data_IF_914937897691
#
_entry.id   IF_914937897691
#
_cell.length_a   1.000
_cell.length_b   1.000
_cell.length_c   1.000
_cell.angle_alpha   90.00
_cell.angle_beta   90.00
_cell.angle_gamma   90.00
#
_symmetry.space_group_name_H-M   'P 1'
#
loop_
_entity.id
_entity.type
_entity.pdbx_description
1 polymer ?
#
# COMPACT_ATOMS: atom_id res chain seq x y z
N UNK A 1 -2.48 -1.58 5.63
CA UNK A 1 -3.74 -0.79 5.18
C UNK A 1 -4.26 -1.05 3.62
N UNK A 2 -3.10 -1.02 2.57
CA UNK A 2 -3.34 -1.55 1.23
C UNK A 2 -4.06 -2.77 0.73
N UNK A 3 -3.49 -4.31 2.43
CA UNK A 3 -3.39 -5.41 2.05
C UNK A 3 -5.72 -5.40 2.23
N UNK A 4 -5.39 -4.82 3.32
CA UNK A 4 -7.65 -4.54 3.91
C UNK A 4 -8.04 -4.22 2.69
N UNK A 5 -7.79 -2.95 2.16
CA UNK A 5 -8.36 -2.14 1.56
C UNK A 5 -8.35 -2.95 -0.07
N UNK A 6 -7.33 -3.39 -0.82
CA UNK A 6 -7.16 -4.48 -1.73
C UNK A 6 -8.11 -5.31 -1.31
N UNK A 7 -7.92 -6.27 -0.75
CA UNK A 7 -8.52 -7.20 -0.41
C UNK A 7 -10.16 -6.99 -0.52
N UNK A 8 -10.99 -6.31 0.42
CA UNK A 8 -11.77 -5.65 0.40
C UNK A 8 -12.80 -5.30 -0.86
N UNK A 9 -11.50 -4.29 -1.94
CA UNK A 9 -11.88 -4.14 -3.16
C UNK A 9 -12.05 -5.28 -4.30
N UNK A 10 -11.33 -6.16 -4.06
CA UNK A 10 -11.17 -7.43 -4.55
C UNK A 10 -12.06 -8.48 -4.34
N UNK A 11 -12.79 -8.29 -3.77
CA UNK A 11 -14.11 -8.78 -2.92
C UNK A 11 -15.13 -8.61 -3.36
N UNK A 12 -15.17 -7.27 -3.96
CA UNK A 12 -16.43 -6.51 -4.39
C UNK A 12 -16.92 -6.62 -5.63
N UNK A 13 -15.05 -6.74 -6.44
CA UNK A 13 -15.48 -7.08 -7.87
C UNK A 13 -15.43 -8.34 -8.36
N UNK A 14 -15.31 -9.01 -7.26
CA UNK A 14 -15.19 -10.45 -7.60
C UNK A 14 -17.23 -10.86 -8.11
N UNK A 15 -17.52 -10.39 -7.60
CA UNK A 15 -19.04 -10.16 -8.19
C UNK A 15 -19.34 -9.83 -9.79
N UNK A 16 -20.34 -10.22 -10.27
CA UNK A 16 -20.51 -10.21 -11.64
C UNK A 16 -21.36 -8.68 -11.31
N UNK A 17 -20.44 -7.21 -11.64
CA UNK A 17 -21.03 -5.91 -11.86
C UNK A 17 -20.99 -5.50 -13.46
N UNK A 18 -22.20 -4.28 -13.07
CA UNK A 18 -21.85 -3.82 -14.93
C UNK A 18 -20.60 -3.08 -14.26
N UNK A 19 -19.93 -3.12 -15.64
CA UNK A 19 -18.87 -2.07 -15.99
C UNK A 19 -17.76 -2.54 -14.63
N UNK A 20 -17.04 -3.70 -14.75
CA UNK A 20 -16.20 -4.29 -13.80
C UNK A 20 -14.97 -3.86 -14.17
N UNK A 21 -15.11 -3.75 -15.75
CA UNK A 21 -13.80 -4.15 -16.42
C UNK A 21 -13.02 -2.50 -16.50
N UNK A 22 -14.40 -1.37 -16.57
CA UNK A 22 -14.39 -0.19 -16.01
C UNK A 22 -13.92 0.38 -14.39
N UNK A 23 -14.84 -0.46 -13.52
CA UNK A 23 -14.11 -0.07 -12.49
C UNK A 23 -12.89 -0.29 -12.06
N UNK A 24 -12.44 -1.67 -12.70
CA UNK A 24 -11.13 -2.28 -12.40
C UNK A 24 -10.07 -1.29 -13.17
N UNK A 25 -10.44 -0.66 -13.39
CA UNK A 25 -9.14 0.31 -14.36
C UNK A 25 -9.16 0.95 -13.94
N UNK A 26 -10.20 2.18 -13.07
CA UNK A 26 -10.19 3.28 -12.68
C UNK A 26 -9.60 3.40 -11.30
N UNK A 27 -9.37 1.75 -10.60
CA UNK A 27 -8.87 1.84 -9.47
C UNK A 27 -7.86 1.36 -9.48
N UNK A 28 -6.76 1.17 -10.31
CA UNK A 28 -5.65 0.40 -11.06
C UNK A 28 -5.02 1.46 -11.14
N UNK A 29 -5.73 2.63 -12.01
CA UNK A 29 -4.79 3.87 -12.28
C UNK A 29 -4.01 4.18 -11.62
N UNK A 30 -4.37 4.59 -10.13
CA UNK A 30 -3.29 5.59 -8.94
C UNK A 30 -2.22 4.61 -9.13
N UNK A 31 -1.42 2.97 -9.44
CA UNK A 31 -0.84 2.69 -9.63
C UNK A 31 0.17 2.60 -10.57
N UNK A 32 -0.22 3.16 -11.99
CA UNK A 32 -0.01 3.09 -12.81
C UNK A 32 1.17 4.73 -12.78
N UNK A 33 0.73 5.45 -12.20
CA UNK A 33 1.82 6.99 -12.40
C UNK A 33 2.92 6.64 -11.13
N UNK A 34 3.86 7.42 -11.42
CA UNK A 34 5.14 7.52 -10.77
C UNK A 34 5.13 7.88 -9.38
N UNK A 35 5.64 7.98 -8.49
CA UNK A 35 5.69 8.05 -7.40
C UNK A 35 5.88 9.71 -7.25
N UNK A 36 6.27 10.47 -7.62
CA UNK A 36 6.86 11.58 -7.68
C UNK A 36 5.25 12.29 -7.94
N UNK A 37 4.33 11.81 -9.41
CA UNK A 37 3.52 12.33 -9.48
C UNK A 37 2.25 12.28 -8.09
N UNK A 38 2.15 11.18 -7.88
CA UNK A 38 1.44 10.74 -6.45
C UNK A 38 1.82 11.72 -5.50
N UNK A 39 3.03 11.88 -5.12
CA UNK A 39 3.31 12.95 -4.00
C UNK A 39 3.03 14.25 -4.27
N UNK A 40 3.29 14.84 -5.12
CA UNK A 40 2.91 16.15 -5.49
C UNK A 40 1.17 16.48 -5.69
N UNK A 41 0.63 15.60 -5.97
CA UNK A 41 -0.75 15.53 -6.12
C UNK A 41 -1.38 15.45 -4.51
N UNK A 42 -0.79 14.46 -4.39
CA UNK A 42 -1.36 14.93 -2.61
C UNK A 42 -0.91 15.87 -1.81
N UNK A 43 -0.02 16.77 -2.14
CA UNK A 43 0.76 17.84 -1.65
C UNK A 43 -0.29 18.69 -1.94
N UNK A 44 -0.83 19.15 -2.87
CA UNK A 44 -1.80 19.58 -3.48
C UNK A 44 -2.94 19.28 -2.54
N UNK A 45 -3.45 18.01 -2.44
CA UNK A 45 -4.91 17.71 -1.92
C UNK A 45 -4.76 17.76 -0.55
N UNK A 46 -3.72 17.67 0.22
CA UNK A 46 -3.63 18.01 1.46
C UNK A 46 -2.88 19.40 2.39
N UNK A 47 -2.91 19.83 0.95
CA UNK A 47 -2.71 21.90 1.47
C UNK A 47 -3.63 22.44 2.10
N UNK A 48 -3.34 22.87 3.23
CA UNK A 48 -4.21 23.78 4.05
C UNK A 48 -5.62 24.63 2.69
N UNK A 49 -4.86 25.34 2.47
CA UNK A 49 -5.03 26.61 1.93
C UNK A 49 -5.62 26.27 0.06
N UNK A 50 -5.43 25.15 -0.22
CA UNK A 50 -6.01 24.74 -1.83
C UNK A 50 -6.44 24.09 -2.24
N UNK A 51 -6.30 22.82 -0.90
CA UNK A 51 -7.01 21.40 -0.81
C UNK A 51 -8.15 21.49 -0.20
N UNK A 52 -7.91 20.06 0.18
CA UNK A 52 -9.39 19.24 0.62
C UNK A 52 -10.31 20.05 2.23
N UNK A 53 -8.91 20.64 2.72
CA UNK A 53 -9.41 21.85 4.00
C UNK A 53 -10.23 22.56 3.45
N UNK A 54 -9.76 22.92 2.47
CA UNK A 54 -10.45 25.00 1.72
C UNK A 54 -11.74 24.15 1.15
N UNK A 55 -12.04 23.66 0.29
CA UNK A 55 -12.90 23.04 0.15
C UNK A 55 -14.18 22.76 1.00
N UNK A 56 -14.13 22.35 2.01
CA UNK A 56 -14.76 21.54 3.47
C UNK A 56 -15.34 22.83 3.80
N UNK A 57 -14.13 23.57 3.90
CA UNK A 57 -14.74 25.10 4.50
C UNK A 57 -15.74 25.60 3.82
N UNK A 58 -15.71 25.82 2.55
CA UNK A 58 -16.48 26.49 1.54
C UNK A 58 -17.72 25.67 1.61
N UNK A 59 -17.84 24.73 2.00
CA UNK A 59 -18.93 23.72 1.97
C UNK A 59 -20.17 24.20 3.25
N UNK A 60 -19.28 25.02 4.06
CA UNK A 60 -19.95 25.41 5.48
C UNK A 60 -18.96 24.78 6.89
N UNK A 61 -18.31 23.97 6.65
CA UNK A 61 -17.55 23.66 7.92
C UNK A 61 -16.74 24.34 8.01
N UNK A 62 -16.47 25.59 8.44
CA UNK A 62 -15.63 26.90 8.61
C UNK A 62 -14.19 26.28 9.98
N UNK A 63 -14.80 25.67 10.90
CA UNK A 63 -14.28 25.46 11.73
C UNK A 63 -13.26 23.82 11.49
N UNK A 64 -13.50 23.25 10.29
CA UNK A 64 -12.68 22.11 9.83
C UNK A 64 -11.46 22.24 9.63
N UNK A 65 -10.18 21.54 10.77
CA UNK A 65 -8.86 21.75 10.49
C UNK A 65 -7.82 20.79 9.78
N UNK A 66 -7.50 20.27 8.58
CA UNK A 66 -6.91 19.18 8.26
C UNK A 66 -5.48 19.33 7.32
N UNK A 67 -4.26 19.75 8.32
CA UNK A 67 -3.40 19.92 7.87
C UNK A 67 -2.07 18.74 8.28
N UNK A 68 -2.12 17.97 7.95
CA UNK A 68 -1.08 16.73 8.28
C UNK A 68 0.34 16.94 7.41
N UNK A 69 0.67 17.87 6.59
CA UNK A 69 1.71 17.86 6.18
C UNK A 69 2.93 19.13 6.54
N UNK A 70 1.79 19.67 7.76
CA UNK A 70 2.48 20.90 8.44
C UNK A 70 2.81 20.65 9.73
N UNK A 71 2.33 19.41 10.34
CA UNK A 71 2.04 18.71 11.99
C UNK A 71 3.07 17.29 11.69
N UNK A 72 3.99 18.04 12.52
CA UNK A 72 5.41 16.77 12.87
C UNK A 72 4.53 15.29 13.42
N UNK A 73 3.21 15.44 14.10
CA UNK A 73 2.60 14.17 14.96
C UNK A 73 2.03 13.21 13.54
N UNK A 74 1.36 14.04 12.68
CA UNK A 74 0.65 13.34 11.90
C UNK A 74 0.96 13.06 10.36
N UNK A 75 2.22 13.92 10.13
CA UNK A 75 2.53 13.87 8.44
C UNK A 75 3.18 12.55 8.02
N UNK A 76 3.15 11.79 8.96
CA UNK A 76 3.35 9.81 8.28
C UNK A 76 2.18 9.25 7.83
N UNK A 77 0.97 10.03 8.33
CA UNK A 77 -0.33 9.72 7.55
C UNK A 77 -0.77 10.49 6.64
N UNK A 78 -0.19 11.07 5.96
CA UNK A 78 -0.64 11.93 4.97
C UNK A 78 0.42 11.43 3.94
N UNK A 79 1.70 11.14 3.89
CA UNK A 79 2.10 10.14 3.32
C UNK A 79 1.69 8.67 3.21
N UNK A 80 0.80 8.32 4.05
CA UNK A 80 0.87 6.73 4.51
C UNK A 80 -0.78 7.11 3.20
N UNK A 81 -1.44 7.83 3.27
CA UNK A 81 -2.62 7.73 2.80
C UNK A 81 -2.14 7.80 0.88
N UNK A 82 -1.39 8.13 0.47
CA UNK A 82 -1.10 8.78 -0.66
C UNK A 82 -0.76 6.96 -1.12
N UNK A 83 0.41 6.47 -0.02
CA UNK A 83 0.61 5.14 -0.76
C UNK A 83 -0.13 4.06 -0.76
N UNK A 84 -1.14 4.36 0.25
CA UNK A 84 -2.12 3.22 0.23
C UNK A 84 -3.12 3.19 -0.94
N UNK A 85 -3.98 4.89 -1.10
CA UNK A 85 -4.46 5.39 -2.36
C UNK A 85 -3.28 4.46 -3.69
N UNK A 86 -2.19 4.62 -3.88
CA UNK A 86 -1.19 3.74 -5.09
C UNK A 86 -1.16 2.68 -4.93
N UNK A 87 -1.07 2.19 -3.86
CA UNK A 87 -0.77 0.50 -3.50
C UNK A 87 -2.24 -0.35 -3.51
N UNK A 88 -2.97 0.60 -3.33
CA UNK A 88 -4.26 -0.18 -2.96
C UNK A 88 -5.11 -1.38 -4.70
N UNK A 89 -5.06 -0.19 -5.38
CA UNK A 89 -5.07 -0.88 -6.95
C UNK A 89 -4.65 -2.13 -7.15
N UNK A 90 -2.92 -1.95 -7.16
CA UNK A 90 -2.04 -3.49 -7.16
C UNK A 90 -2.87 -4.85 -6.48
N UNK A 91 -3.13 -4.37 -4.81
CA UNK A 91 -3.22 -5.48 -4.51
C UNK A 91 -4.38 -6.20 -4.69
N UNK A 92 -5.33 -4.77 -4.99
CA UNK A 92 -7.00 -5.50 -5.18
C UNK A 92 -6.81 -6.41 -6.85
N UNK A 93 -6.08 -5.99 -7.80
CA UNK A 93 -5.54 -7.18 -8.88
C UNK A 93 -5.08 -8.57 -8.50
N UNK A 94 -4.37 -8.13 -7.65
CA UNK A 94 -3.90 -9.45 -6.95
C UNK A 94 -4.42 -10.22 -6.34
N UNK A 95 -5.30 -9.86 -5.33
CA UNK A 95 -5.95 -10.56 -4.79
C UNK A 95 -7.29 -10.81 -5.79
N UNK A 96 -7.40 -9.84 -6.50
CA UNK A 96 -8.72 -10.76 -7.20
C UNK A 96 -8.18 -11.79 -8.35
N UNK A 97 -7.23 -12.00 -9.52
CA UNK A 97 -6.61 -13.19 -9.51
C UNK A 97 -6.52 -14.81 -8.49
N UNK A 98 -5.91 -13.94 -6.91
CA UNK A 98 -6.25 -15.00 -6.38
C UNK A 98 -7.31 -16.32 -6.06
N UNK A 99 -8.33 -15.20 -5.98
CA UNK A 99 -10.17 -15.37 -5.70
C UNK A 99 -10.66 -16.16 -6.59
N UNK A 100 -10.15 -15.76 -8.22
CA UNK A 100 -10.83 -16.42 -9.15
C UNK A 100 -9.70 -17.64 -9.62
N UNK A 101 -8.42 -17.82 -9.30
CA UNK A 101 -7.95 -19.39 -9.04
C UNK A 101 -8.38 -20.44 -7.88
N UNK A 102 -9.84 -19.77 -7.25
CA UNK A 102 -10.32 -21.02 -6.66
C UNK A 102 -10.88 -21.72 -7.54
N UNK A 103 -11.07 -22.95 -7.03
CA UNK A 103 -12.34 -23.74 -8.11
C UNK A 103 -13.41 -23.44 -7.53
N UNK A 104 -14.64 -23.16 -8.61
CA UNK A 104 -15.86 -22.74 -8.50
C UNK A 104 -16.95 -23.88 -7.74
N UNK A 105 -16.34 -25.64 -7.43
CA UNK A 105 -17.03 -26.12 -6.77
C UNK A 105 -16.75 -25.77 -5.20
N UNK A 106 -15.85 -24.90 -5.11
CA UNK A 106 -16.02 -24.28 -3.76
C UNK A 106 -16.94 -22.90 -3.26
N UNK A 107 -16.97 -22.67 -4.16
CA UNK A 107 -18.27 -21.53 -4.13
C UNK A 107 -19.32 -21.99 -4.37
N UNK A 108 -19.98 -23.21 -5.48
CA UNK A 108 -21.11 -23.89 -5.41
C UNK A 108 -21.34 -24.60 -3.93
N UNK A 109 -20.50 -25.28 -3.12
CA UNK A 109 -20.61 -26.16 -2.03
C UNK A 109 -20.97 -25.52 -1.31
N UNK A 110 -20.18 -24.18 -0.75
CA UNK A 110 -20.56 -23.05 0.34
C UNK A 110 -21.95 -22.39 -0.22
N UNK A 111 -22.85 -22.42 -1.29
CA UNK A 111 -24.14 -22.32 -1.59
C UNK A 111 -24.99 -22.63 -1.19
N UNK A 112 -24.87 -24.06 -1.13
CA UNK A 112 -25.63 -25.27 -0.95
C UNK A 112 -25.29 -25.46 0.28
N UNK A 113 -24.57 -25.59 1.13
CA UNK A 113 -24.62 -25.44 2.35
C UNK A 113 -25.08 -23.90 3.34
N UNK A 114 -25.42 -23.15 2.69
CA UNK A 114 -26.38 -21.79 2.93
C UNK A 114 -25.71 -21.55 3.87
N UNK A 115 -24.09 -21.21 3.75
CA UNK A 115 -22.89 -20.22 4.34
C UNK A 115 -22.89 -18.73 3.54
N UNK A 116 -23.35 -18.00 4.68
CA UNK A 116 -23.63 -16.86 3.85
C UNK A 116 -22.01 -16.39 3.84
N UNK A 117 -22.00 -15.04 2.90
CA UNK A 117 -21.35 -14.69 1.85
C UNK A 117 -19.92 -14.07 2.77
N UNK A 118 -20.24 -13.45 4.37
CA UNK A 118 -18.45 -12.99 4.69
C UNK A 118 -18.19 -14.51 5.39
N UNK A 119 -18.65 -15.07 6.10
CA UNK A 119 -18.53 -16.20 6.58
C UNK A 119 -17.67 -17.40 5.37
N UNK A 120 -17.75 -17.25 4.39
CA UNK A 120 -17.18 -18.05 3.32
C UNK A 120 -15.73 -17.30 2.82
N UNK A 121 -16.10 -15.67 2.83
CA UNK A 121 -14.49 -15.48 2.52
C UNK A 121 -13.99 -15.30 3.57
N UNK A 122 -13.81 -15.09 4.88
CA UNK A 122 -13.42 -15.20 6.36
C UNK A 122 -12.79 -16.60 6.26
N UNK A 123 -13.74 -17.64 6.66
CA UNK A 123 -13.18 -18.35 7.10
C UNK A 123 -12.44 -20.24 5.84
N UNK A 124 -13.04 -19.33 4.20
CA UNK A 124 -12.81 -20.45 3.08
C UNK A 124 -11.85 -20.21 2.07
N UNK A 125 -12.27 -18.61 1.79
CA UNK A 125 -11.18 -17.54 0.82
C UNK A 125 -9.92 -17.37 1.63
N UNK A 126 -10.02 -16.50 2.17
CA UNK A 126 -9.16 -16.13 3.17
C UNK A 126 -7.72 -16.95 3.36
N UNK A 127 -8.02 -18.30 4.46
CA UNK A 127 -7.51 -19.03 4.52
C UNK A 127 -6.64 -19.70 2.56
N UNK A 128 -7.46 -20.00 1.81
CA UNK A 128 -7.32 -20.47 0.41
C UNK A 128 -6.06 -19.57 -0.19
N UNK A 129 -5.96 -18.40 0.11
CA UNK A 129 -5.40 -17.41 -0.40
C UNK A 129 -4.22 -16.69 0.43
N UNK A 130 -3.73 -17.83 1.81
CA UNK A 130 -2.13 -17.71 1.83
C UNK A 130 -1.37 -17.04 1.56
N UNK A 131 -0.85 -17.77 0.48
CA UNK A 131 0.18 -17.70 -0.52
C UNK A 131 0.41 -16.47 -1.28
N UNK A 132 -0.83 -15.90 -1.74
CA UNK A 132 -1.37 -14.81 -2.47
C UNK A 132 -0.82 -13.51 -1.38
N UNK A 133 -1.49 -13.54 -0.50
CA UNK A 133 -1.48 -12.48 0.97
C UNK A 133 -0.09 -13.01 1.27
N UNK A 134 0.75 -13.83 1.39
CA UNK A 134 2.24 -13.25 1.82
C UNK A 134 2.77 -12.72 0.93
N UNK A 135 2.77 -13.50 -0.77
CA UNK A 135 3.20 -12.53 -1.77
C UNK A 135 3.13 -11.14 -1.61
N UNK A 136 1.73 -10.84 -1.58
CA UNK A 136 1.57 -9.44 -1.66
C UNK A 136 2.06 -8.82 -0.53
N UNK A 137 2.08 -9.47 1.04
CA UNK A 137 2.82 -8.60 2.01
C UNK A 137 4.20 -8.35 1.58
N UNK A 138 4.49 -9.26 0.83
CA UNK A 138 6.93 -8.95 0.65
C UNK A 138 6.55 -8.03 0.02
N UNK A 139 5.37 -7.95 -1.33
CA UNK A 139 6.30 -7.09 -2.32
C UNK A 139 6.05 -5.71 -2.13
N UNK A 140 4.77 -5.75 -0.92
CA UNK A 140 4.56 -4.11 -0.55
C UNK A 140 5.48 -3.35 0.56
N UNK A 141 5.81 -5.01 1.52
CA UNK A 141 7.07 -4.48 2.16
C UNK A 141 8.33 -3.84 1.63
N UNK A 142 8.75 -4.87 0.88
CA UNK A 142 9.59 -4.21 -0.02
C UNK A 142 9.79 -2.72 -0.46
N UNK A 143 8.78 -2.48 -1.24
CA UNK A 143 8.41 -1.29 -1.62
C UNK A 143 8.53 -0.30 -0.91
N UNK A 144 8.05 -0.20 0.84
CA UNK A 144 7.54 0.93 1.53
C UNK A 144 9.33 1.13 2.12
N UNK A 145 10.25 -0.05 2.34
CA UNK A 145 11.29 -0.02 2.20
C UNK A 145 12.08 1.11 1.78
N UNK A 146 12.23 1.29 0.07
CA UNK A 146 12.89 1.75 -0.81
C UNK A 146 11.85 3.07 -1.08
N UNK A 147 10.86 3.63 -0.23
CA UNK A 147 10.29 4.40 -0.62
C UNK A 147 11.15 5.60 -0.20
N UNK A 148 11.30 6.51 -1.63
CA UNK A 148 11.98 7.75 -1.70
C UNK A 148 11.31 8.49 -2.58
N UNK A 149 10.81 8.50 -3.58
CA UNK A 149 10.37 9.67 -4.53
C UNK A 149 8.99 10.25 -4.05
N UNK A 150 8.17 9.72 -3.23
CA UNK A 150 6.72 9.71 -2.67
C UNK A 150 7.19 10.68 -1.54
N UNK A 151 7.96 10.41 -0.92
CA UNK A 151 8.11 11.24 0.51
C UNK A 151 8.79 12.49 0.16
N UNK A 152 9.91 12.26 -1.07
CA UNK A 152 10.94 13.87 -0.99
C UNK A 152 9.39 14.66 -2.06
N UNK A 153 8.53 14.18 -2.98
CA UNK A 153 7.88 14.60 -3.43
C UNK A 153 6.79 15.25 -2.42
N UNK A 154 6.40 15.09 -1.33
CA UNK A 154 5.30 15.22 -0.81
C UNK A 154 5.44 16.29 0.53
N UNK A 155 6.74 15.70 1.19
CA UNK A 155 6.93 16.44 2.19
C UNK A 155 8.62 16.66 1.98
N UNK A 156 8.98 16.58 1.31
CA UNK A 156 10.70 16.63 1.76
C UNK A 156 11.55 15.72 2.79
N UNK A 157 10.66 15.40 3.86
CA UNK A 157 10.91 14.27 5.02
C UNK A 157 11.01 15.52 6.41
N UNK A 158 9.90 16.55 6.11
CA UNK A 158 9.41 16.95 6.93
C UNK A 158 8.31 16.90 7.59
N UNK A 159 7.86 17.65 8.24
CA UNK A 159 8.14 19.39 9.09
C UNK A 159 9.54 18.61 9.74
N UNK A 160 11.36 19.48 10.14
CA UNK A 160 12.17 18.78 10.84
C UNK A 160 12.61 17.41 9.80
N UNK A 161 12.08 16.33 10.26
CA UNK A 161 12.86 14.93 10.56
C UNK A 161 11.41 14.06 10.54
N UNK A 162 10.41 14.66 10.26
CA UNK A 162 9.13 13.95 11.43
C UNK A 162 8.99 13.17 9.96
N UNK A 163 8.95 12.77 8.83
CA UNK A 163 8.55 11.91 7.58
C UNK A 163 10.15 11.31 6.50
N UNK A 164 10.74 11.84 7.64
CA UNK A 164 12.50 10.86 7.24
C UNK A 164 12.12 9.57 6.72
N UNK A 165 12.24 9.01 6.10
CA UNK A 165 12.34 7.36 5.67
C UNK A 165 14.11 6.76 5.65
N UNK A 166 14.04 5.85 5.47
CA UNK A 166 15.60 4.88 5.49
C UNK A 166 16.56 5.75 4.28
N UNK A 167 15.56 5.78 3.10
CA UNK A 167 16.25 5.84 1.78
C UNK A 167 16.48 7.57 1.99
N UNK A 168 15.75 8.00 2.31
CA UNK A 168 15.61 9.71 2.21
C UNK A 168 17.21 9.55 3.17
N UNK A 169 17.16 9.35 4.39
CA UNK A 169 18.76 9.32 5.19
C UNK A 169 20.16 9.22 4.16
N UNK A 170 19.78 7.92 3.42
CA UNK A 170 20.90 7.77 2.53
C UNK A 170 21.40 8.45 1.82
N UNK A 171 20.48 8.62 0.86
CA UNK A 171 20.70 9.74 -0.19
C UNK A 171 21.17 11.07 0.80
N UNK A 172 20.65 11.58 1.37
CA UNK A 172 20.68 12.99 1.93
C UNK A 172 22.79 12.66 2.72
N UNK A 173 22.93 11.45 3.21
CA UNK A 173 24.02 11.30 3.55
C UNK A 173 25.41 11.24 2.89
N UNK A 174 25.45 10.56 1.66
CA UNK A 174 25.98 10.00 0.62
C UNK A 174 26.01 11.09 -0.24
N UNK A 175 25.10 11.93 -0.49
CA UNK A 175 25.21 13.18 -1.59
C UNK A 175 25.28 14.90 -0.87
N UNK A 176 24.11 14.99 -0.14
CA UNK A 176 24.38 16.16 0.88
C UNK A 176 25.34 16.44 1.56
N UNK A 177 25.84 15.77 2.22
CA UNK A 177 26.64 16.11 3.70
C UNK A 177 27.86 15.39 2.91
N UNK A 178 27.85 14.15 2.06
CA UNK A 178 28.81 13.58 1.72
C UNK A 178 29.60 12.94 2.55
N UNK A 179 28.62 12.40 3.83
CA UNK A 179 29.19 11.02 4.40
C UNK A 179 28.82 9.59 4.37
N UNK A 180 30.30 9.38 3.57
CA UNK A 180 29.99 7.90 2.89
C UNK A 180 29.97 6.86 3.91
N UNK A 181 30.49 7.07 4.75
CA UNK A 181 30.56 6.05 6.12
C UNK A 181 29.12 5.96 6.35
N UNK A 182 28.32 6.95 6.96
CA UNK A 182 26.81 6.95 7.20
C UNK A 182 26.28 6.61 6.50
N UNK A 183 26.47 6.74 5.04
CA UNK A 183 25.03 6.73 3.91
C UNK A 183 25.65 5.02 3.41
N UNK A 184 27.09 4.39 3.54
CA UNK A 184 27.13 2.82 3.74
C UNK A 184 26.32 2.07 4.75
N UNK A 185 26.30 2.33 5.82
CA UNK A 185 26.17 1.77 7.10
C UNK A 185 24.35 1.97 6.93
N UNK A 186 23.62 2.46 6.85
CA UNK A 186 22.24 3.26 6.95
C UNK A 186 22.09 1.95 5.22
N UNK A 187 22.65 2.12 4.47
CA UNK A 187 22.33 1.25 3.48
C UNK A 187 22.59 -0.44 3.46
N UNK A 188 23.48 -0.43 4.20
CA UNK A 188 23.22 -1.55 4.71
C UNK A 188 22.29 -2.44 5.59
N UNK A 189 21.96 -1.49 6.46
CA UNK A 189 21.06 -1.55 7.64
C UNK A 189 19.30 -1.90 6.78
N UNK A 190 19.45 -0.86 5.62
CA UNK A 190 18.37 -1.14 4.93
C UNK A 190 18.56 -2.73 3.87
N UNK A 191 19.47 -3.18 3.92
CA UNK A 191 19.57 -4.98 3.15
C UNK A 191 18.93 -5.33 4.03
N UNK A 192 19.84 -5.37 5.12
CA UNK A 192 19.29 -5.95 6.37
C UNK A 192 17.75 -6.28 6.89
N UNK A 193 16.86 -5.08 6.71
CA UNK A 193 15.31 -4.83 6.84
C UNK A 193 14.86 -5.78 5.83
N UNK A 194 15.32 -6.03 4.37
CA UNK A 194 14.62 -6.51 3.15
C UNK A 194 14.99 -8.19 3.67
N UNK A 195 16.03 -8.40 3.89
CA UNK A 195 16.34 -9.94 4.12
C UNK A 195 15.54 -10.24 5.19
N UNK A 196 15.44 -9.57 6.01
CA UNK A 196 14.67 -10.03 7.31
C UNK A 196 12.88 -10.54 6.87
N UNK A 197 12.51 -9.80 5.81
CA UNK A 197 11.71 -10.20 5.45
C UNK A 197 11.42 -11.09 4.44
N UNK A 198 12.30 -11.18 3.22
CA UNK A 198 12.63 -12.02 2.33
C UNK A 198 13.37 -13.33 2.73
N UNK A 199 13.70 -13.74 3.38
CA UNK A 199 14.45 -14.76 4.13
C UNK A 199 13.53 -15.57 4.58
N UNK A 200 12.08 -15.47 5.52
CA UNK A 200 11.05 -16.07 5.98
C UNK A 200 10.17 -16.59 4.52
N UNK A 201 10.12 -15.28 3.94
CA UNK A 201 8.94 -15.77 2.66
C UNK A 201 9.47 -16.75 2.00
N UNK A 202 11.01 -16.73 1.52
CA UNK A 202 11.81 -17.84 0.71
C UNK A 202 11.64 -18.98 0.82
N UNK A 203 11.78 -18.90 2.51
CA UNK A 203 11.44 -20.52 3.40
C UNK A 203 10.26 -21.29 3.10
N UNK A 204 9.28 -20.19 3.48
CA UNK A 204 7.70 -20.80 3.22
C UNK A 204 7.33 -21.26 2.04
N UNK A 205 7.78 -20.59 0.75
CA UNK A 205 7.34 -20.63 -0.76
C UNK A 205 7.99 -22.03 -0.89
N UNK A 206 9.61 -22.34 -0.32
CA UNK A 206 10.77 -22.95 -1.04
C UNK A 206 10.50 -23.97 -0.89
N UNK A 207 10.86 -23.99 0.80
CA UNK A 207 11.03 -25.33 1.64
C UNK A 207 9.75 -26.48 1.91
N UNK A 208 8.48 -25.74 1.67
CA UNK A 208 7.40 -26.54 1.77
C UNK A 208 6.91 -27.94 0.37
N UNK A 209 7.96 -27.47 -0.49
CA UNK A 209 8.26 -28.26 -1.70
C UNK A 209 9.06 -29.51 -1.71
N UNK A 210 9.90 -29.88 -0.95
CA UNK A 210 10.54 -30.95 -0.78
C UNK A 210 10.04 -32.38 -0.30
N UNK A 211 8.83 -32.24 0.26
CA UNK A 211 8.10 -33.72 0.82
C UNK A 211 7.30 -33.94 0.27
N UNK A 212 7.05 -33.94 -1.08
CA UNK A 212 5.91 -34.84 -1.67
C UNK A 212 6.87 -35.33 -2.67
#
# INVERSE_FOLDING_TARGET
LSLVIGFILAALLDRKIRFENTIRTIILYPFALSFVVTGLVWQWLLNPSLGLQNVIREWGWTTFTFDPLNNAEIVIFGILIAGVWQGSGFVMVLMLAGMRGIDEDVWKASRVEGIPAWKTYIFIVIPMMRPVFVTALVIISAGIIKVYDLVVAQTSGGPGIASEVPAKYVIDKMFGSQNLGLGFAASTMMLLSVLVVLIPWAYLEFGGKKND
#
